data_IF_207932490523
#
_entry.id   IF_207932490523
#
_cell.length_a   1.000
_cell.length_b   1.000
_cell.length_c   1.000
_cell.angle_alpha   90.00
_cell.angle_beta   90.00
_cell.angle_gamma   90.00
#
_symmetry.space_group_name_H-M   'P 1'
#
loop_
_entity.id
_entity.type
_entity.pdbx_description
1 polymer ?
#
# COMPACT_ATOMS: atom_id res chain seq x y z
N UNK A 1 -11.82 -4.61 -15.19
CA UNK A 1 -11.07 -5.44 -14.96
C UNK A 1 -10.37 -4.07 -15.18
N UNK A 2 -8.86 -3.65 -14.01
CA UNK A 2 -8.04 -2.96 -14.15
C UNK A 2 -7.02 -2.97 -15.28
N UNK A 3 -5.83 -2.14 -16.11
CA UNK A 3 -5.06 -1.94 -17.08
C UNK A 3 -4.42 -1.15 -16.84
N UNK A 4 -3.20 -1.49 -16.49
CA UNK A 4 -2.09 -0.69 -16.62
C UNK A 4 -0.65 -0.86 -17.40
N UNK A 5 0.13 0.08 -18.20
CA UNK A 5 1.24 -0.49 -18.95
C UNK A 5 2.39 -0.80 -18.32
N UNK A 6 2.69 -1.62 -18.82
CA UNK A 6 4.15 -2.09 -17.95
C UNK A 6 5.40 -0.63 -18.25
N UNK A 7 6.14 -0.63 -17.97
CA UNK A 7 7.61 -0.25 -18.05
C UNK A 7 8.32 -0.81 -18.84
N UNK A 8 9.57 0.04 -19.53
CA UNK A 8 10.57 -0.52 -20.60
C UNK A 8 11.06 -1.45 -19.81
N UNK A 9 11.47 -2.00 -18.48
CA UNK A 9 11.45 -2.89 -18.02
C UNK A 9 11.14 -4.06 -17.47
N UNK A 10 9.74 -3.91 -17.60
CA UNK A 10 8.59 -5.25 -17.48
C UNK A 10 7.96 -4.83 -16.21
N UNK A 11 8.14 -4.00 -15.16
CA UNK A 11 7.43 -3.32 -14.32
C UNK A 11 5.92 -2.37 -14.49
N UNK A 12 5.26 -3.28 -13.59
CA UNK A 12 4.21 -2.10 -13.69
C UNK A 12 3.85 -1.45 -12.29
N UNK A 13 3.40 0.27 -12.26
CA UNK A 13 3.45 0.81 -11.80
C UNK A 13 1.68 1.06 -11.59
N UNK A 14 1.37 0.85 -10.41
CA UNK A 14 -0.20 1.69 -10.17
C UNK A 14 -0.33 2.93 -9.96
N UNK A 15 -1.43 3.99 -9.67
CA UNK A 15 -1.84 5.24 -8.83
C UNK A 15 -2.56 4.84 -7.54
N UNK A 16 -2.26 4.93 -6.18
CA UNK A 16 -2.87 4.84 -5.31
C UNK A 16 -3.40 6.28 -4.96
N UNK A 17 -4.56 6.51 -4.96
CA UNK A 17 -5.11 7.82 -4.63
C UNK A 17 -5.29 7.76 -3.11
N UNK A 18 -4.77 8.82 -2.01
CA UNK A 18 -5.14 8.58 -1.05
C UNK A 18 -5.36 9.56 -0.45
N UNK A 19 -6.65 9.61 0.84
CA UNK A 19 -7.20 10.70 1.56
C UNK A 19 -6.34 11.12 2.22
N UNK A 20 -5.94 12.43 2.31
CA UNK A 20 -5.40 13.29 2.66
C UNK A 20 -6.19 13.43 4.24
N UNK A 21 -5.27 13.69 5.88
CA UNK A 21 -5.68 13.83 7.07
C UNK A 21 -6.51 15.11 6.87
N UNK A 22 -6.74 15.91 6.41
CA UNK A 22 -7.34 17.02 6.32
C UNK A 22 -8.09 17.58 5.24
N UNK A 23 -7.88 16.55 4.04
CA UNK A 23 -8.57 17.18 3.18
C UNK A 23 -9.59 16.26 2.91
N UNK A 24 -10.39 16.72 1.82
CA UNK A 24 -11.19 15.69 1.02
C UNK A 24 -10.59 15.29 -0.45
N UNK A 25 -10.02 16.22 -1.08
CA UNK A 25 -9.46 15.72 -2.50
C UNK A 25 -8.15 14.62 -2.20
N UNK A 26 -8.20 13.25 -2.85
CA UNK A 26 -7.20 12.70 -3.16
C UNK A 26 -6.19 13.32 -3.34
N UNK A 27 -4.87 12.86 -3.57
CA UNK A 27 -3.76 12.78 -3.88
C UNK A 27 -3.65 11.08 -4.37
N UNK A 28 -2.68 10.90 -4.84
CA UNK A 28 -2.13 10.03 -5.82
C UNK A 28 -0.87 9.98 -5.43
N UNK A 29 -0.32 9.16 -5.38
CA UNK A 29 0.92 8.18 -5.70
C UNK A 29 0.95 7.17 -6.41
N UNK A 30 2.55 7.40 -7.24
CA UNK A 30 2.61 6.28 -7.69
C UNK A 30 3.20 4.89 -6.73
N UNK A 31 2.77 3.60 -7.16
CA UNK A 31 3.26 2.34 -6.24
C UNK A 31 3.79 1.41 -7.68
N UNK A 32 4.92 1.10 -7.31
CA UNK A 32 5.27 -0.30 -8.02
C UNK A 32 4.86 -1.73 -7.38
N UNK A 33 4.39 -2.14 -8.05
CA UNK A 33 4.15 -3.68 -8.05
C UNK A 33 5.00 -4.74 -7.48
N UNK A 34 4.98 -5.45 -6.69
CA UNK A 34 6.24 -5.91 -5.81
C UNK A 34 6.04 -7.34 -5.44
N UNK A 35 5.49 -8.09 -6.45
CA UNK A 35 5.63 -9.64 -5.53
C UNK A 35 6.54 -10.29 -4.69
N UNK A 36 7.71 -9.16 -4.86
CA UNK A 36 9.22 -9.71 -3.60
C UNK A 36 9.01 -8.77 -2.18
N UNK A 37 7.66 -8.27 -2.06
CA UNK A 37 7.48 -7.26 -1.23
C UNK A 37 6.97 -8.29 0.00
N UNK A 38 6.19 -8.14 1.01
CA UNK A 38 5.87 -8.68 2.11
C UNK A 38 4.81 -7.31 2.16
N UNK A 39 5.02 -6.70 2.38
CA UNK A 39 4.05 -5.52 3.16
C UNK A 39 4.03 -4.26 2.03
N UNK A 40 3.39 -3.51 1.57
CA UNK A 40 2.66 -2.09 1.09
C UNK A 40 3.50 -1.28 2.25
N UNK A 41 3.73 -0.34 1.31
CA UNK A 41 5.33 0.99 2.32
C UNK A 41 4.17 2.11 1.77
N UNK A 42 5.06 2.53 2.76
CA UNK A 42 4.99 4.29 2.88
C UNK A 42 6.07 4.94 3.59
N UNK A 43 6.55 5.88 2.70
CA UNK A 43 7.64 6.94 3.81
C UNK A 43 7.01 8.02 5.28
N UNK A 44 7.55 7.95 5.88
CA UNK A 44 7.25 8.75 6.82
C UNK A 44 6.83 10.80 5.96
N UNK A 45 7.95 11.15 5.11
CA UNK A 45 8.04 11.69 4.05
C UNK A 45 6.68 12.07 3.72
N UNK A 46 5.65 10.96 2.99
CA UNK A 46 4.78 10.93 2.09
C UNK A 46 3.50 11.01 3.01
N UNK A 47 3.59 10.45 4.15
CA UNK A 47 2.61 10.62 5.42
C UNK A 47 2.21 11.85 5.87
N UNK A 48 3.57 12.87 6.11
CA UNK A 48 3.85 13.91 6.53
C UNK A 48 3.02 15.08 5.17
N UNK A 49 3.40 14.71 3.73
CA UNK A 49 3.04 15.68 3.29
C UNK A 49 1.20 15.20 2.86
N UNK A 50 1.42 14.16 3.42
CA UNK A 50 -0.72 14.27 3.42
C UNK A 50 -1.27 14.42 4.68
N UNK A 51 -0.68 15.39 5.69
CA UNK A 51 -1.08 15.64 6.61
C UNK A 51 -0.85 14.98 8.08
N UNK A 52 -1.03 13.39 7.73
CA UNK A 52 -0.45 12.70 9.00
C UNK A 52 0.93 13.19 9.51
N UNK A 53 1.02 13.78 10.72
CA UNK A 53 2.23 13.53 11.24
C UNK A 53 2.72 12.42 12.46
N UNK A 54 3.79 12.84 13.15
CA UNK A 54 4.97 12.01 13.60
C UNK A 54 3.82 11.48 14.61
N UNK A 55 2.78 12.09 15.26
CA UNK A 55 2.41 11.52 16.82
C UNK A 55 0.99 10.95 16.12
N UNK A 56 0.60 11.38 15.06
CA UNK A 56 -0.21 10.33 14.31
C UNK A 56 0.00 9.01 13.82
N UNK A 57 1.60 8.66 13.50
CA UNK A 57 1.83 7.80 12.85
C UNK A 57 2.81 6.66 13.83
N UNK A 58 3.26 7.06 14.97
CA UNK A 58 2.83 6.58 16.42
C UNK A 58 1.66 5.99 17.21
N UNK A 59 0.73 5.99 16.87
CA UNK A 59 -0.98 6.10 16.93
C UNK A 59 -0.81 4.14 16.55
N UNK A 60 -0.17 4.19 15.46
CA UNK A 60 -0.37 2.62 14.86
C UNK A 60 0.57 1.75 15.68
N UNK A 61 0.68 0.80 15.07
CA UNK A 61 0.98 -0.55 15.58
C UNK A 61 2.65 -0.70 15.62
N UNK A 62 3.19 -0.70 16.74
CA UNK A 62 4.64 -0.60 16.47
C UNK A 62 5.01 -2.45 16.62
N UNK A 63 5.70 -2.64 15.33
CA UNK A 63 6.43 -4.01 15.50
C UNK A 63 7.72 -4.10 15.83
N UNK A 64 7.68 -5.43 16.62
CA UNK A 64 9.05 -5.78 18.09
C UNK A 64 9.39 -6.88 18.08
N UNK A 65 10.30 -7.55 18.14
CA UNK A 65 10.94 -8.22 18.18
C UNK A 65 10.83 -9.36 16.97
N UNK A 66 10.42 -10.11 16.27
CA UNK A 66 10.59 -10.91 15.21
C UNK A 66 9.54 -10.47 14.01
N UNK A 67 8.77 -9.56 14.59
CA UNK A 67 7.86 -8.90 14.43
C UNK A 67 8.54 -8.12 13.09
N UNK A 68 9.65 -7.55 13.63
CA UNK A 68 10.05 -6.36 12.59
C UNK A 68 10.21 -6.51 11.42
N UNK A 69 10.24 -5.81 10.18
CA UNK A 69 10.69 -5.90 8.81
C UNK A 69 12.18 -5.81 9.19
N UNK A 70 12.77 -6.47 8.28
CA UNK A 70 14.44 -6.65 7.77
C UNK A 70 14.75 -5.54 6.32
N UNK A 71 16.05 -4.99 6.70
CA UNK A 71 16.43 -4.82 5.11
C UNK A 71 16.85 -5.72 4.01
N UNK A 72 17.58 -5.57 3.13
CA UNK A 72 17.55 -6.68 2.46
C UNK A 72 19.07 -7.63 2.40
N UNK A 73 19.70 -7.05 3.61
CA UNK A 73 21.10 -7.29 3.97
C UNK A 73 20.46 -7.70 5.36
N UNK A 74 19.59 -8.36 5.75
CA UNK A 74 19.30 -9.11 7.08
C UNK A 74 19.24 -8.20 8.12
N UNK A 75 19.30 -7.07 8.25
CA UNK A 75 19.16 -5.45 9.10
C UNK A 75 17.92 -5.83 9.85
N UNK A 76 17.34 -5.57 11.14
CA UNK A 76 15.69 -5.12 11.17
C UNK A 76 15.88 -3.78 11.70
N UNK A 77 15.19 -3.18 11.00
CA UNK A 77 14.85 -1.96 10.89
C UNK A 77 13.68 -1.54 12.41
N UNK A 78 14.51 -0.09 13.41
CA UNK A 78 13.87 -0.06 14.41
C UNK A 78 12.54 1.14 13.85
N UNK A 79 11.49 1.15 14.86
CA UNK A 79 10.58 2.07 14.86
C UNK A 79 10.03 1.97 13.57
N UNK A 80 9.44 0.77 13.24
CA UNK A 80 8.09 0.57 12.25
C UNK A 80 6.97 0.10 12.71
N UNK A 81 6.16 0.86 12.24
CA UNK A 81 4.94 0.99 12.46
C UNK A 81 3.78 0.87 11.29
N UNK A 82 3.44 -0.11 11.65
CA UNK A 82 1.90 -0.82 10.73
C UNK A 82 0.95 0.60 10.96
N UNK A 83 0.14 1.23 10.19
CA UNK A 83 -0.52 2.00 9.92
C UNK A 83 -1.67 1.72 9.07
N UNK A 84 -2.99 2.31 9.19
CA UNK A 84 -4.18 1.83 8.62
C UNK A 84 -4.08 3.70 8.20
N UNK A 85 -4.61 3.62 6.85
CA UNK A 85 -5.58 4.84 6.22
C UNK A 85 -6.37 4.47 6.01
N UNK A 86 -7.28 5.66 6.20
CA UNK A 86 -8.86 5.02 6.43
C UNK A 86 -9.44 4.88 4.59
N UNK A 87 -9.11 5.44 3.44
CA UNK A 87 -9.63 5.43 2.30
C UNK A 87 -7.95 5.46 1.32
N UNK A 88 -8.06 4.59 0.50
CA UNK A 88 -7.46 4.75 -0.58
C UNK A 88 -8.24 4.33 -2.04
N UNK A 89 -8.25 4.45 -3.42
CA UNK A 89 -8.24 4.67 -4.68
C UNK A 89 -7.22 3.85 -5.40
N UNK A 90 -7.57 2.45 -5.93
CA UNK A 90 -6.77 1.52 -6.77
C UNK A 90 -7.60 1.33 -8.30
N UNK A 91 -7.33 2.08 -9.59
CA UNK A 91 -7.53 1.24 -10.20
C UNK A 91 -9.50 0.99 -10.88
N UNK A 92 -10.25 1.74 -10.09
CA UNK A 92 -11.85 1.66 -10.08
C UNK A 92 -11.95 0.93 -8.94
N UNK A 93 -11.44 0.57 -7.68
CA UNK A 93 -11.50 0.05 -6.65
C UNK A 93 -11.49 1.02 -5.06
N UNK A 94 -12.03 1.01 -4.07
CA UNK A 94 -12.02 1.19 -3.09
C UNK A 94 -11.39 0.57 -1.73
N UNK A 95 -10.35 0.87 -1.13
CA UNK A 95 -10.60 0.26 0.26
C UNK A 95 -10.09 1.18 0.92
N UNK A 96 -10.82 0.39 2.13
CA UNK A 96 -10.91 1.15 3.84
C UNK A 96 -9.89 0.35 4.16
N UNK A 97 -9.28 1.04 5.45
CA UNK A 97 -8.75 0.79 6.24
C UNK A 97 -7.09 -0.30 6.04
N UNK A 98 -6.73 0.42 5.04
CA UNK A 98 -5.83 -0.17 4.13
C UNK A 98 -4.42 0.35 5.16
N UNK A 99 -3.42 -1.17 5.46
CA UNK A 99 -2.42 -1.41 5.99
C UNK A 99 -1.40 -0.74 5.13
N UNK A 100 -0.37 0.30 5.93
CA UNK A 100 1.07 0.18 4.81
C UNK A 100 2.01 0.20 6.59
N UNK A 101 2.98 0.02 6.06
CA UNK A 101 4.55 -0.37 6.64
C UNK A 101 4.93 1.07 6.49
N UNK A 102 5.80 1.53 7.60
CA UNK A 102 6.32 3.19 7.50
C UNK A 102 7.23 2.69 8.99
N UNK A 103 8.58 3.50 8.32
CA UNK A 103 9.92 3.75 9.58
C UNK A 103 9.59 5.01 9.69
N UNK A 104 9.85 5.00 11.54
CA UNK A 104 10.20 6.86 11.71
C UNK A 104 11.90 6.93 11.52
N UNK A 105 12.46 5.46 11.15
CA UNK A 105 13.89 5.96 11.17
C UNK A 105 14.23 7.34 9.55
N UNK A 106 14.89 8.51 10.52
CA UNK A 106 14.86 9.75 9.12
C UNK A 106 15.92 9.19 7.97
N UNK A 107 17.14 8.02 8.34
CA UNK A 107 18.12 7.42 7.21
C UNK A 107 17.01 6.44 6.50
N UNK A 108 16.15 5.88 6.93
CA UNK A 108 15.60 4.68 6.23
C UNK A 108 13.98 5.47 5.89
N UNK A 109 14.56 5.16 4.15
CA UNK A 109 13.23 6.25 3.34
C UNK A 109 12.79 4.42 2.78
N UNK A 110 11.53 4.12 3.02
CA UNK A 110 10.73 3.23 2.06
C UNK A 110 10.38 3.99 0.45
N UNK A 111 10.40 2.86 -0.50
CA UNK A 111 10.14 3.17 -1.63
C UNK A 111 8.31 2.88 -1.18
N UNK A 112 7.77 3.64 -2.47
CA UNK A 112 6.06 2.98 -2.41
C UNK A 112 6.17 1.72 -3.45
N UNK A 113 6.03 0.33 -2.02
CA UNK A 113 6.25 -0.64 -3.08
C UNK A 113 4.49 -1.21 -2.25
N UNK A 114 3.61 -1.82 -3.65
CA UNK A 114 2.58 -2.34 -3.24
C UNK A 114 2.88 -4.06 -3.09
N UNK A 115 2.83 -4.42 -2.01
CA UNK A 115 3.42 -5.74 -1.16
C UNK A 115 2.17 -6.71 -1.21
N UNK A 116 2.70 -8.38 -1.13
CA UNK A 116 1.64 -9.01 -1.44
C UNK A 116 0.20 -9.05 -0.28
N UNK A 117 0.59 -8.05 1.16
CA UNK A 117 -0.51 -7.79 1.80
C UNK A 117 -1.78 -7.15 0.73
N UNK A 118 -1.39 -5.93 -0.01
CA UNK A 118 -2.36 -5.75 -0.92
C UNK A 118 -2.93 -6.32 -2.17
N UNK A 119 -1.88 -7.08 -2.84
CA UNK A 119 -1.70 -7.25 -3.71
C UNK A 119 -2.61 -9.03 -4.04
N UNK A 120 -2.41 -9.55 -3.04
CA UNK A 120 -3.64 -10.72 -2.89
C UNK A 120 -4.86 -10.50 -2.86
N UNK A 121 -5.64 -9.50 -2.97
CA UNK A 121 -6.86 -9.28 -3.28
C UNK A 121 -7.45 -9.19 -4.43
N UNK A 122 -6.34 -9.17 -5.66
CA UNK A 122 -6.81 -9.52 -6.75
C UNK A 122 -5.88 -10.70 -7.57
N UNK A 123 -6.63 -11.01 -9.12
CA UNK A 123 -5.88 -11.70 -9.15
C UNK A 123 -4.82 -10.89 -10.62
N UNK A 124 -3.56 -10.82 -10.76
CA UNK A 124 -2.90 -10.32 -11.82
C UNK A 124 -2.52 -10.88 -12.91
N UNK A 125 -2.44 -10.46 -14.03
CA UNK A 125 -1.99 -10.91 -15.09
C UNK A 125 -0.89 -9.96 -15.93
N UNK A 126 0.76 -10.20 -15.68
CA UNK A 126 1.71 -9.64 -16.31
C UNK A 126 1.15 -10.12 -18.11
N UNK A 127 1.06 -9.36 -18.72
CA UNK A 127 1.07 -9.45 -20.44
C UNK A 127 2.12 -8.78 -20.99
N UNK A 128 3.62 -9.76 -21.13
CA UNK A 128 4.51 -9.00 -21.65
C UNK A 128 4.63 -8.95 -22.94
N UNK A 129 3.49 -9.62 -23.95
CA UNK A 129 3.90 -9.58 -24.91
C UNK A 129 3.28 -8.32 -25.42
N UNK A 130 1.70 -7.87 -24.72
CA UNK A 130 1.41 -6.69 -25.14
C UNK A 130 1.62 -5.40 -24.11
N UNK A 131 2.62 -5.87 -23.21
CA UNK A 131 3.43 -4.58 -22.26
C UNK A 131 1.90 -4.27 -21.70
N UNK A 132 1.13 -4.94 -20.74
CA UNK A 132 0.23 -4.17 -20.16
C UNK A 132 0.19 -5.26 -18.38
N UNK A 133 -0.23 -4.91 -17.36
CA UNK A 133 -0.70 -5.34 -16.40
C UNK A 133 -1.75 -5.41 -16.26
N UNK A 134 -2.62 -6.42 -16.58
CA UNK A 134 -4.55 -7.05 -15.64
C UNK A 134 -4.92 -6.69 -14.40
N UNK A 135 -5.91 -6.61 -13.64
CA UNK A 135 -6.42 -6.83 -12.50
C UNK A 135 -7.32 -6.81 -12.39
N UNK A 136 -8.22 -7.59 -11.60
CA UNK A 136 -9.44 -8.30 -11.13
C UNK A 136 -9.61 -8.37 -9.32
N UNK A 137 -10.47 -7.68 -9.08
CA UNK A 137 -10.25 -7.95 -7.64
C UNK A 137 -11.32 -9.24 -7.35
N UNK A 138 -10.77 -9.90 -6.63
CA UNK A 138 -11.05 -11.65 -6.16
C UNK A 138 -12.22 -11.09 -5.33
N UNK A 139 -13.44 -12.16 -5.81
CA UNK A 139 -14.80 -11.80 -4.90
C UNK A 139 -14.82 -12.81 -3.59
N UNK A 140 -15.22 -11.96 -2.37
CA UNK A 140 -15.29 -12.69 -1.32
C UNK A 140 -13.70 -12.84 -0.97
N UNK A 141 -13.04 -11.98 -0.99
CA UNK A 141 -11.66 -12.39 -0.35
C UNK A 141 -11.90 -12.24 1.05
N UNK A 142 -11.42 -13.41 1.96
CA UNK A 142 -11.25 -13.20 3.59
C UNK A 142 -10.29 -11.73 3.58
N UNK A 143 -11.11 -11.14 4.12
CA UNK A 143 -10.51 -9.79 4.86
C UNK A 143 -9.40 -10.03 6.18
N UNK A 144 -8.68 -9.08 6.20
CA UNK A 144 -7.73 -8.77 7.46
C UNK A 144 -8.53 -7.97 8.24
N UNK A 145 -8.34 -8.29 9.88
CA UNK A 145 -8.46 -7.28 10.69
C UNK A 145 -6.94 -6.63 10.78
N UNK A 146 -7.23 -5.22 11.36
CA UNK A 146 -5.93 -4.57 11.49
C UNK A 146 -6.60 -3.39 12.37
N UNK A 147 -5.98 -3.53 14.00
CA UNK A 147 -6.26 -2.96 15.52
C UNK A 147 -7.90 -2.81 15.46
N UNK A 148 -8.43 -3.66 15.21
CA UNK A 148 -9.74 -4.01 15.38
C UNK A 148 -10.85 -3.58 14.75
N UNK A 149 -10.40 -2.97 13.67
CA UNK A 149 -10.63 -2.57 12.26
C UNK A 149 -10.63 -3.31 11.21
N UNK A 150 -11.81 -4.05 9.91
CA UNK A 150 -12.08 -4.34 9.09
C UNK A 150 -11.15 -3.72 7.73
N UNK A 151 -9.80 -4.67 7.28
CA UNK A 151 -9.72 -3.96 6.43
C UNK A 151 -10.84 -4.45 5.03
N UNK A 152 -11.38 -3.52 3.94
CA UNK A 152 -12.14 -3.89 3.03
C UNK A 152 -11.84 -3.09 1.90
N UNK A 153 -12.07 -4.23 0.72
CA UNK A 153 -11.95 -3.51 -0.72
C UNK A 153 -13.16 -4.26 -1.49
N UNK A 154 -13.73 -2.89 -1.92
CA UNK A 154 -14.55 -3.18 -3.59
C UNK A 154 -14.72 -2.44 -4.70
N UNK A 155 -15.34 -2.58 -5.82
CA UNK A 155 -15.52 -1.80 -7.08
C UNK A 155 -16.20 -0.38 -6.73
N UNK A 156 -16.16 0.87 -7.17
CA UNK A 156 -16.51 2.04 -7.43
C UNK A 156 -17.70 1.64 -8.06
N UNK A 157 -18.55 1.98 -7.29
CA UNK A 157 -20.28 2.15 -8.07
C UNK A 157 -19.98 2.94 -9.13
N UNK A 158 -19.70 2.98 -10.24
CA UNK A 158 -20.04 4.19 -11.58
C UNK A 158 -21.44 3.81 -12.27
N UNK A 159 -21.81 4.82 -11.44
CA UNK A 159 -23.68 4.99 -11.78
C UNK A 159 -23.28 5.97 -12.79
#
# INVERSE_FOLDING_TARGET
>A
MAEVKLNSVGFAYVYFYIRPNNSTTMKHLSYKVDTGANSTTISKKWLNVLGYDDEWIKTGLLLEGDNRPTLAAGRPIDECFLISLPEIHLGGYVGYNWPFLVSMDDEIQFRLLLGTDSLRFFNWVFDYENGVCKFDLIPNMRKLLFNQEEQSIHAIDTM
#
